data_IF_178386570160
#
_entry.id   IF_178386570160
#
_cell.length_a   1.000
_cell.length_b   1.000
_cell.length_c   1.000
_cell.angle_alpha   90.00
_cell.angle_beta   90.00
_cell.angle_gamma   90.00
#
_symmetry.space_group_name_H-M   'P 1'
#
loop_
_entity.id
_entity.type
_entity.pdbx_description
1 polymer ?
#
# COMPACT_ATOMS: atom_id res chain seq x y z
N UNK A 1 -20.37 3.01 -25.56
CA UNK A 1 -19.97 4.61 -25.86
C UNK A 1 -18.64 4.73 -24.21
N UNK A 2 -17.62 5.34 -24.91
CA UNK A 2 -16.39 4.85 -24.15
C UNK A 2 -16.13 6.45 -23.38
N UNK A 3 -16.05 5.72 -22.30
CA UNK A 3 -15.83 6.82 -21.83
C UNK A 3 -14.41 8.46 -21.81
N UNK A 4 -14.56 8.64 -22.90
CA UNK A 4 -13.69 9.51 -23.42
C UNK A 4 -13.56 10.89 -21.97
N UNK A 5 -12.54 10.86 -21.58
CA UNK A 5 -11.82 11.72 -20.62
C UNK A 5 -12.92 12.81 -19.95
N UNK A 6 -13.23 12.74 -18.61
CA UNK A 6 -13.74 13.48 -17.55
C UNK A 6 -12.61 13.84 -17.19
N UNK A 7 -11.68 15.18 -17.30
CA UNK A 7 -11.00 16.01 -17.15
C UNK A 7 -9.61 15.52 -15.98
N UNK A 8 -10.45 14.66 -14.94
CA UNK A 8 -9.84 14.50 -13.95
C UNK A 8 -8.97 13.14 -13.17
N UNK A 9 -8.33 12.96 -14.42
CA UNK A 9 -7.48 11.61 -14.18
C UNK A 9 -6.24 11.74 -15.08
N UNK A 10 -5.61 11.53 -14.33
CA UNK A 10 -3.56 11.93 -14.52
C UNK A 10 -3.37 11.04 -15.77
N UNK A 11 -4.16 9.99 -16.10
CA UNK A 11 -3.36 9.17 -16.97
C UNK A 11 -3.35 7.98 -16.11
N UNK A 12 -2.89 8.00 -15.27
CA UNK A 12 -2.15 6.92 -14.16
C UNK A 12 -2.70 6.23 -12.78
N UNK A 13 -2.09 5.12 -12.61
CA UNK A 13 -2.91 4.66 -11.19
C UNK A 13 -2.31 5.26 -9.90
N UNK A 14 -3.60 5.24 -9.37
CA UNK A 14 -3.55 5.80 -8.23
C UNK A 14 -2.42 4.95 -7.62
N UNK A 15 -1.98 3.76 -7.07
CA UNK A 15 -1.82 2.87 -6.63
C UNK A 15 -0.32 3.08 -6.48
N UNK A 16 0.33 2.81 -7.70
CA UNK A 16 1.70 3.13 -8.25
C UNK A 16 2.72 3.99 -9.16
N UNK A 17 1.61 4.96 -9.36
CA UNK A 17 1.67 5.90 -10.57
C UNK A 17 2.23 5.33 -11.93
N UNK A 18 2.21 3.83 -12.27
CA UNK A 18 2.30 3.71 -13.64
C UNK A 18 1.27 4.14 -14.59
N UNK A 19 1.74 4.58 -15.55
CA UNK A 19 0.74 4.69 -16.48
C UNK A 19 -0.12 3.71 -17.08
N UNK A 20 -1.61 3.94 -17.31
CA UNK A 20 -2.89 2.79 -17.18
C UNK A 20 -3.97 3.26 -18.37
N UNK A 21 -3.86 4.48 -18.47
CA UNK A 21 -5.28 4.99 -19.78
C UNK A 21 -5.12 4.23 -20.91
N UNK A 22 -4.69 3.67 -21.06
CA UNK A 22 -4.77 2.36 -22.35
C UNK A 22 -5.46 1.40 -22.04
N UNK A 23 -5.97 0.72 -20.81
CA UNK A 23 -6.27 -0.46 -19.91
C UNK A 23 -6.57 0.23 -18.48
N UNK A 24 -7.38 1.26 -18.28
CA UNK A 24 -7.58 1.53 -16.60
C UNK A 24 -8.63 0.36 -16.39
N UNK A 25 -8.38 0.55 -14.81
CA UNK A 25 -8.50 -0.13 -14.23
C UNK A 25 -9.60 0.76 -13.02
N UNK A 26 -10.22 0.34 -12.34
CA UNK A 26 -11.08 1.30 -11.30
C UNK A 26 -11.34 0.09 -9.51
N UNK A 27 -11.03 0.89 -9.01
CA UNK A 27 -11.67 0.49 -7.47
C UNK A 27 -13.21 1.63 -7.25
N UNK A 28 -14.24 0.76 -7.44
CA UNK A 28 -15.48 2.01 -7.70
C UNK A 28 -15.77 2.53 -6.00
N UNK A 29 -15.18 1.86 -5.12
CA UNK A 29 -15.34 2.26 -3.43
C UNK A 29 -14.98 3.91 -3.67
N UNK A 30 -14.12 3.33 -4.25
CA UNK A 30 -12.51 4.75 -3.91
C UNK A 30 -12.38 5.97 -5.21
N UNK A 31 -13.37 5.48 -6.16
CA UNK A 31 -13.53 5.99 -7.02
C UNK A 31 -11.99 6.96 -7.99
N UNK A 32 -11.55 5.64 -7.68
CA UNK A 32 -9.94 6.02 -8.22
C UNK A 32 -9.53 4.81 -9.69
N UNK A 33 -8.48 5.23 -10.03
CA UNK A 33 -7.54 4.39 -11.35
C UNK A 33 -7.18 3.10 -10.63
N UNK A 34 -6.69 2.51 -11.63
CA UNK A 34 -5.91 0.71 -11.27
C UNK A 34 -5.43 0.95 -12.49
N UNK A 35 -4.05 0.07 -12.30
CA UNK A 35 -3.41 -0.77 -13.58
C UNK A 35 -4.30 -1.87 -13.17
N UNK A 36 -3.79 -2.80 -14.32
CA UNK A 36 -4.34 -4.23 -14.01
C UNK A 36 -3.57 -4.85 -12.93
N UNK A 37 -2.48 -4.56 -12.79
CA UNK A 37 -1.59 -4.95 -11.69
C UNK A 37 -2.16 -4.68 -10.29
N UNK A 38 -2.41 -3.27 -10.12
CA UNK A 38 -3.03 -3.03 -9.19
C UNK A 38 -4.36 -3.92 -8.36
N UNK A 39 -5.22 -3.50 -9.45
CA UNK A 39 -6.52 -4.24 -9.73
C UNK A 39 -6.57 -5.02 -9.64
N UNK A 40 -5.84 -6.04 -9.77
CA UNK A 40 -5.28 -7.69 -8.94
C UNK A 40 -5.22 -7.96 -8.18
N UNK A 41 -4.62 -6.87 -7.23
CA UNK A 41 -3.98 -6.53 -5.94
C UNK A 41 -5.47 -6.65 -4.84
N UNK A 42 -6.21 -5.21 -5.20
CA UNK A 42 -7.78 -4.60 -5.04
C UNK A 42 -8.11 -6.16 -4.81
N UNK A 43 -8.55 -6.99 -5.52
CA UNK A 43 -9.72 -8.10 -5.90
C UNK A 43 -9.24 -8.92 -4.36
N UNK A 44 -8.20 -9.16 -3.81
CA UNK A 44 -7.94 -9.77 -2.63
C UNK A 44 -8.14 -9.00 -1.20
N UNK A 45 -8.78 -7.81 -1.69
CA UNK A 45 -9.39 -6.87 -0.32
C UNK A 45 -10.96 -7.50 -0.12
N UNK A 46 -11.44 -7.92 -1.21
CA UNK A 46 -12.87 -8.16 -1.04
C UNK A 46 -13.81 -7.37 -1.46
N UNK A 47 -15.07 -7.23 -2.02
CA UNK A 47 -15.69 -6.13 -2.86
C UNK A 47 -16.19 -5.16 -1.51
N UNK A 48 -16.28 -5.22 -0.40
CA UNK A 48 -16.53 -4.36 0.70
C UNK A 48 -15.35 -3.22 0.67
N UNK A 49 -14.47 -3.50 0.68
CA UNK A 49 -13.17 -2.78 0.62
C UNK A 49 -12.77 -2.37 -0.62
N UNK A 50 -12.90 -2.86 -1.10
CA UNK A 50 -12.80 -2.34 -2.98
C UNK A 50 -13.85 -3.52 -4.26
N UNK A 51 -14.33 -2.66 -4.57
CA UNK A 51 -15.09 -3.03 -5.66
C UNK A 51 -14.25 -3.31 -7.25
N UNK A 52 -13.64 -3.99 -7.42
CA UNK A 52 -13.07 -3.63 -9.43
C UNK A 52 -13.78 -3.55 -10.23
N UNK A 53 -13.55 -2.69 -11.23
CA UNK A 53 -14.47 -2.87 -12.75
C UNK A 53 -13.36 -2.48 -13.35
N UNK A 54 -13.20 -3.52 -14.50
CA UNK A 54 -12.83 -2.98 -15.77
C UNK A 54 -13.13 -1.96 -16.41
N UNK A 55 -12.26 -0.59 -16.99
CA UNK A 55 -13.47 0.59 -17.64
C UNK A 55 -14.13 0.87 -18.67
N UNK A 56 -13.07 -0.62 -19.45
CA UNK A 56 -12.93 -0.83 -20.80
C UNK A 56 -14.03 -1.97 -21.05
N UNK A 57 -13.91 -3.43 -20.33
CA UNK A 57 -14.22 -4.51 -20.46
C UNK A 57 -15.55 -4.81 -19.55
N UNK A 58 -15.92 -3.99 -18.27
CA UNK A 58 -17.06 -4.27 -17.61
C UNK A 58 -17.83 -3.17 -17.93
N UNK A 59 -19.06 -3.48 -18.31
CA UNK A 59 -20.41 -2.36 -18.17
C UNK A 59 -20.51 -1.57 -16.53
N UNK A 60 -20.47 -0.30 -16.41
CA UNK A 60 -20.73 -0.12 -15.07
C UNK A 60 -22.39 0.59 -14.43
N UNK A 61 -22.66 0.41 -13.58
CA UNK A 61 -24.12 0.40 -13.09
C UNK A 61 -24.20 1.79 -13.04
N UNK A 62 -25.45 2.44 -13.19
CA UNK A 62 -25.73 4.33 -12.84
C UNK A 62 -24.90 4.64 -11.61
N UNK A 63 -25.64 3.85 -10.68
CA UNK A 63 -24.78 3.61 -9.13
C UNK A 63 -23.22 4.05 -9.09
N UNK A 64 -22.49 3.16 -9.82
CA UNK A 64 -21.40 3.23 -9.93
C UNK A 64 -20.57 4.26 -10.45
N UNK A 65 -21.42 4.85 -11.95
CA UNK A 65 -21.21 5.80 -12.44
C UNK A 65 -21.32 6.86 -11.68
N UNK A 66 -22.21 6.85 -10.95
CA UNK A 66 -22.38 8.41 -10.08
C UNK A 66 -21.34 8.30 -8.57
N UNK A 67 -20.80 7.41 -8.26
CA UNK A 67 -19.77 7.24 -7.53
C UNK A 67 -18.21 7.44 -7.67
N UNK A 68 -18.44 7.10 -9.28
CA UNK A 68 -17.04 7.51 -10.26
C UNK A 68 -16.98 8.95 -10.53
N UNK A 69 -18.08 9.69 -10.63
CA UNK A 69 -18.20 10.46 -11.25
C UNK A 69 -17.62 11.59 -9.76
N UNK A 70 -18.09 11.36 -9.00
CA UNK A 70 -17.39 11.99 -7.25
C UNK A 70 -16.39 12.02 -6.94
N UNK A 71 -15.45 11.12 -7.36
CA UNK A 71 -13.98 10.60 -6.83
C UNK A 71 -13.37 11.53 -8.20
N UNK A 72 -12.12 10.69 -8.49
CA UNK A 72 -11.18 11.17 -8.87
C UNK A 72 -9.99 10.34 -8.08
N UNK A 73 -8.74 10.19 -9.04
CA UNK A 73 -7.23 10.41 -8.03
C UNK A 73 -7.05 11.53 -7.12
N UNK A 74 -7.22 12.89 -7.93
CA UNK A 74 -6.61 13.63 -7.06
C UNK A 74 -7.63 14.14 -5.87
N UNK A 75 -8.93 14.04 -5.88
CA UNK A 75 -9.62 14.13 -4.37
C UNK A 75 -9.93 13.08 -3.78
N UNK A 76 -9.08 11.75 -4.09
CA UNK A 76 -8.69 11.09 -3.31
C UNK A 76 -7.08 11.37 -2.70
N UNK A 77 -6.65 11.73 -3.15
CA UNK A 77 -5.26 12.08 -2.90
C UNK A 77 -5.32 13.27 -1.26
N UNK A 78 -5.93 14.11 -1.97
CA UNK A 78 -6.37 15.62 -1.68
C UNK A 78 -7.05 14.98 0.08
N UNK A 79 -8.22 14.07 -0.18
CA UNK A 79 -9.08 13.80 0.79
C UNK A 79 -8.02 13.12 2.37
N UNK A 80 -7.46 12.57 1.40
CA UNK A 80 -6.21 11.44 2.54
C UNK A 80 -5.35 12.09 2.97
N UNK A 81 -5.05 13.11 2.36
CA UNK A 81 -3.81 14.23 2.76
C UNK A 81 -4.44 14.85 3.74
N UNK A 82 -5.48 15.43 3.44
CA UNK A 82 -6.31 16.38 4.62
C UNK A 82 -6.48 15.92 5.76
N UNK A 83 -6.84 14.19 5.69
CA UNK A 83 -6.79 13.66 7.13
C UNK A 83 -5.59 12.98 7.61
N UNK A 84 -4.47 13.08 7.24
CA UNK A 84 -2.80 12.85 7.82
C UNK A 84 -2.33 11.36 6.93
N UNK A 85 -3.05 11.55 6.11
CA UNK A 85 -2.41 10.31 5.09
C UNK A 85 -2.03 11.05 3.80
N UNK A 86 -0.74 11.55 3.71
CA UNK A 86 0.03 12.11 2.86
C UNK A 86 0.60 11.12 1.95
N UNK A 87 0.71 11.57 0.30
CA UNK A 87 1.45 10.07 -0.46
C UNK A 87 2.66 9.50 -0.43
N UNK A 88 3.37 10.13 0.63
CA UNK A 88 4.42 9.59 0.73
C UNK A 88 4.03 8.44 1.81
N UNK A 89 3.23 8.32 3.07
CA UNK A 89 2.59 7.81 3.80
C UNK A 89 1.86 6.63 3.59
N UNK A 90 0.93 7.23 2.33
CA UNK A 90 0.44 5.68 1.53
C UNK A 90 0.97 4.99 0.68
N UNK A 91 2.01 5.44 0.01
CA UNK A 91 3.30 4.22 -0.81
C UNK A 91 3.75 3.62 0.17
N UNK A 92 4.11 3.72 1.60
CA UNK A 92 4.89 3.23 2.38
C UNK A 92 4.37 1.89 2.89
N UNK A 93 2.98 2.18 2.82
CA UNK A 93 1.87 1.57 3.76
C UNK A 93 1.71 -0.28 2.50
N UNK A 94 1.95 -1.40 3.10
CA UNK A 94 2.07 -2.98 2.03
C UNK A 94 0.55 -1.98 1.78
N UNK A 95 0.09 -2.55 0.03
CA UNK A 95 -1.30 -2.52 -0.64
C UNK A 95 -2.81 -2.48 0.53
N UNK A 96 -2.58 -3.78 0.99
CA UNK A 96 -3.94 -4.00 1.78
C UNK A 96 -4.33 -3.14 3.26
N UNK A 97 -2.98 -2.81 3.64
CA UNK A 97 -2.83 -1.52 4.88
C UNK A 97 -3.62 -0.50 4.50
N UNK A 98 -3.60 -0.43 2.87
CA UNK A 98 -3.52 1.29 2.59
C UNK A 98 -5.29 1.59 2.68
N UNK A 99 -5.71 0.30 2.01
CA UNK A 99 -7.35 0.82 2.19
C UNK A 99 -7.96 0.41 3.13
N UNK A 100 -7.62 0.07 4.55
CA UNK A 100 -8.10 -0.23 5.74
C UNK A 100 -7.52 0.70 6.47
N UNK A 101 -7.02 1.61 6.48
CA UNK A 101 -6.68 3.08 7.44
C UNK A 101 -8.30 3.34 7.57
N UNK A 102 -7.89 4.15 8.85
CA UNK A 102 -9.55 5.39 8.97
C UNK A 102 -9.67 5.99 8.03
N UNK A 103 -8.69 7.02 7.26
CA UNK A 103 -9.04 8.02 6.52
C UNK A 103 -9.39 7.23 5.00
N UNK A 104 -8.91 6.35 4.24
CA UNK A 104 -9.48 4.88 2.96
C UNK A 104 -11.12 4.53 3.83
N UNK A 105 -11.01 4.37 4.82
CA UNK A 105 -12.29 3.54 5.47
C UNK A 105 -13.77 5.10 5.18
N UNK A 106 -13.25 6.24 5.69
CA UNK A 106 -14.06 7.27 5.86
C UNK A 106 -14.64 7.97 4.45
N UNK A 107 -13.16 8.02 3.82
CA UNK A 107 -13.28 8.15 1.91
C UNK A 107 -14.34 7.15 1.24
N UNK A 108 -14.22 6.26 1.74
CA UNK A 108 -15.45 5.19 0.92
C UNK A 108 -16.94 5.45 0.96
N UNK A 109 -16.94 6.05 2.77
CA UNK A 109 -18.36 6.15 3.28
C UNK A 109 -18.59 7.51 2.49
N UNK A 110 -17.92 8.66 2.35
CA UNK A 110 -18.19 9.50 2.00
C UNK A 110 -18.47 9.76 0.67
N UNK A 111 -18.10 9.03 -0.26
CA UNK A 111 -18.26 8.53 -1.91
C UNK A 111 -19.67 8.11 -1.81
N UNK A 112 -20.10 7.08 -0.99
CA UNK A 112 -20.92 6.24 -0.84
C UNK A 112 -22.67 7.10 -0.17
N UNK A 113 -22.44 8.21 0.73
CA UNK A 113 -23.48 8.72 1.48
C UNK A 113 -23.82 10.21 0.15
N UNK A 114 -22.42 10.39 -0.57
CA UNK A 114 -22.94 11.59 -1.81
C UNK A 114 -23.73 10.85 -2.85
N UNK A 115 -23.07 9.76 -3.22
CA UNK A 115 -23.69 9.05 -4.20
C UNK A 115 -25.34 8.66 -3.98
N UNK A 116 -25.58 8.57 -2.87
CA UNK A 116 -27.06 8.11 -1.87
C UNK A 116 -27.84 9.32 -2.21
N UNK A 117 -27.08 10.61 -1.83
CA UNK A 117 -27.52 12.08 -1.47
C UNK A 117 -28.18 12.00 0.14
N UNK A 118 -27.19 10.85 1.13
CA UNK A 118 -27.17 11.29 2.33
C UNK A 118 -26.77 11.70 2.81
N UNK A 119 -26.57 12.27 4.16
CA UNK A 119 -25.98 12.71 5.12
C UNK A 119 -24.06 12.07 4.87
N UNK A 120 -23.22 12.96 4.90
CA UNK A 120 -21.48 12.60 4.68
C UNK A 120 -21.28 12.52 5.74
N UNK A 121 -20.44 11.44 6.60
CA UNK A 121 -20.00 10.50 7.77
C UNK A 121 -18.89 11.61 7.82
N UNK A 122 -18.25 12.15 9.32
CA UNK A 122 -17.01 13.04 9.02
C UNK A 122 -16.43 12.24 10.59
N UNK A 123 -16.78 11.29 10.59
CA UNK A 123 -15.70 10.05 11.84
C UNK A 123 -14.97 9.25 11.29
N UNK A 124 -13.47 9.56 11.56
CA UNK A 124 -12.58 8.37 11.31
C UNK A 124 -13.28 7.54 12.22
N UNK A 125 -13.06 6.51 12.00
CA UNK A 125 -13.65 4.81 13.09
C UNK A 125 -12.36 4.44 13.02
N UNK A 126 -11.76 3.51 13.73
CA UNK A 126 -11.07 2.31 14.18
C UNK A 126 -11.36 1.15 13.07
N UNK A 127 -10.71 0.51 11.76
CA UNK A 127 -10.84 -0.01 11.31
C UNK A 127 -10.58 -0.94 11.96
N UNK A 128 -11.19 -2.24 12.04
CA UNK A 128 -10.76 -3.28 13.15
C UNK A 128 -10.00 -4.27 11.96
N UNK A 129 -8.55 -4.75 11.63
CA UNK A 129 -8.05 -5.14 10.80
C UNK A 129 -8.48 -6.64 11.01
N UNK A 130 -8.64 -7.56 10.29
CA UNK A 130 -9.04 -8.93 9.96
C UNK A 130 -7.67 -9.13 11.11
N UNK A 131 -8.11 -10.42 11.60
CA UNK A 131 -6.79 -11.08 12.27
C UNK A 131 -5.94 -11.30 11.45
N UNK A 132 -4.46 -11.28 10.99
CA UNK A 132 -3.81 -11.46 10.24
C UNK A 132 -3.86 -12.75 9.97
N UNK A 133 -4.20 -13.43 8.65
CA UNK A 133 -4.42 -14.68 8.29
C UNK A 133 -3.80 -15.57 8.97
N UNK A 134 -3.80 -16.43 10.09
CA UNK A 134 -3.17 -17.36 11.31
C UNK A 134 -1.89 -17.86 9.94
N UNK A 135 -1.07 -16.85 10.06
CA UNK A 135 0.19 -17.62 9.45
C UNK A 135 0.29 -18.78 9.39
N UNK A 136 0.52 -19.89 8.73
CA UNK A 136 1.13 -21.16 9.53
C UNK A 136 2.30 -20.64 10.35
N UNK A 137 2.46 -21.22 11.73
CA UNK A 137 3.26 -20.79 12.44
C UNK A 137 5.05 -20.79 11.33
N UNK A 138 5.66 -19.79 11.82
CA UNK A 138 6.88 -18.99 10.66
C UNK A 138 7.57 -20.57 10.55
N UNK A 139 7.28 -21.28 9.48
CA UNK A 139 7.91 -22.25 8.92
C UNK A 139 7.83 -21.50 7.57
N UNK A 140 8.50 -20.23 7.94
CA UNK A 140 10.04 -19.60 6.30
C UNK A 140 11.18 -19.95 7.49
N UNK A 141 11.76 -20.42 7.17
CA UNK A 141 13.34 -20.15 6.77
C UNK A 141 13.43 -18.80 5.74
N UNK A 142 14.38 -18.10 6.68
CA UNK A 142 14.57 -16.74 5.77
C UNK A 142 14.54 -17.26 4.60
N UNK A 143 14.15 -17.21 3.52
CA UNK A 143 14.80 -17.80 2.27
C UNK A 143 15.62 -16.51 1.58
N UNK A 144 17.05 -16.96 2.24
CA UNK A 144 17.91 -16.35 1.42
C UNK A 144 18.09 -16.28 0.30
N UNK A 145 17.44 -15.24 -0.33
CA UNK A 145 17.63 -15.42 -2.04
C UNK A 145 19.33 -15.41 -2.42
N UNK A 146 19.74 -16.32 -2.95
CA UNK A 146 21.11 -16.17 -3.70
C UNK A 146 21.30 -14.68 -4.16
N UNK A 147 22.58 -14.57 -4.47
CA UNK A 147 22.93 -13.00 -4.99
C UNK A 147 22.57 -12.94 -6.25
N UNK A 148 22.94 -14.45 -6.93
CA UNK A 148 22.48 -14.92 -8.66
C UNK A 148 21.33 -13.89 -8.76
N UNK A 149 20.40 -14.48 -7.77
CA UNK A 149 18.89 -14.71 -8.26
C UNK A 149 18.62 -13.41 -7.71
N UNK A 150 19.09 -12.24 -7.02
CA UNK A 150 18.18 -11.09 -6.71
C UNK A 150 19.27 -9.73 -7.55
N UNK A 151 18.19 -9.47 -8.24
CA UNK A 151 18.70 -8.71 -9.45
C UNK A 151 18.17 -7.16 -9.07
N UNK A 152 17.29 -7.02 -8.25
CA UNK A 152 17.52 -6.15 -7.95
C UNK A 152 16.80 -5.80 -6.04
N UNK A 153 17.03 -4.70 -5.16
CA UNK A 153 16.78 -4.67 -3.95
C UNK A 153 15.19 -4.98 -3.90
N UNK A 154 14.66 -6.09 -2.68
CA UNK A 154 13.69 -6.09 -2.50
C UNK A 154 12.83 -5.45 -1.87
N UNK A 155 13.40 -3.84 -1.47
CA UNK A 155 12.88 -2.82 -0.83
C UNK A 155 12.26 -1.58 -1.72
N UNK A 156 13.57 -1.40 -2.24
CA UNK A 156 13.11 -0.37 -3.47
C UNK A 156 12.95 -0.41 -4.96
N UNK A 157 13.51 -1.33 -5.33
CA UNK A 157 13.52 -2.02 -6.10
C UNK A 157 14.95 -1.44 -7.48
N UNK A 158 15.30 -0.95 -6.53
CA UNK A 158 16.80 -0.43 -7.64
C UNK A 158 17.75 -1.70 -7.68
N UNK A 159 18.21 -1.74 -9.49
CA UNK A 159 19.00 -2.64 -9.50
C UNK A 159 20.68 -3.39 -8.91
N UNK A 160 20.51 -4.24 -8.60
CA UNK A 160 22.57 -4.32 -8.10
C UNK A 160 23.29 -4.16 -9.06
N UNK A 161 24.32 -3.55 -9.23
CA UNK A 161 24.94 -3.64 -9.88
C UNK A 161 26.52 -3.03 -9.44
N UNK A 162 27.61 -2.93 -9.71
CA UNK A 162 29.47 -2.87 -9.04
C UNK A 162 29.29 -1.70 -7.78
N UNK A 163 28.28 -0.40 -8.17
CA UNK A 163 28.52 0.20 -6.60
C UNK A 163 27.39 0.15 -5.23
N UNK A 164 26.42 -0.72 -6.06
CA UNK A 164 25.13 -1.49 -5.39
C UNK A 164 25.26 -2.81 -5.44
N UNK A 165 25.97 -2.65 -3.81
CA UNK A 165 26.11 -4.29 -3.35
C UNK A 165 25.30 -4.48 -2.46
N UNK A 166 24.82 -6.06 -3.00
CA UNK A 166 23.86 -6.77 -2.47
C UNK A 166 24.56 -7.02 -0.85
N UNK A 167 22.94 -7.02 0.09
CA UNK A 167 23.49 -7.11 1.22
C UNK A 167 21.67 -7.84 1.57
N UNK A 168 21.84 -9.37 2.59
CA UNK A 168 21.28 -9.74 2.77
C UNK A 168 20.27 -8.95 4.67
N UNK A 169 19.35 -9.04 4.86
CA UNK A 169 18.96 -8.83 5.76
C UNK A 169 19.02 -10.15 7.03
N UNK A 170 20.02 -10.05 8.25
CA UNK A 170 19.48 -11.08 8.64
C UNK A 170 18.48 -11.64 9.70
N UNK A 171 17.50 -10.39 10.08
CA UNK A 171 15.90 -10.82 10.38
C UNK A 171 15.29 -12.17 9.45
N UNK A 172 14.80 -11.41 8.07
CA UNK A 172 13.75 -11.46 7.19
C UNK A 172 14.82 -12.41 5.86
N UNK A 173 16.09 -12.27 5.77
CA UNK A 173 16.64 -13.15 4.56
C UNK A 173 16.55 -11.89 3.47
N UNK A 174 16.02 -11.32 3.40
CA UNK A 174 16.02 -9.97 2.05
C UNK A 174 17.15 -10.02 1.28
N UNK A 175 17.65 -9.58 0.20
CA UNK A 175 18.61 -9.16 -0.28
C UNK A 175 17.93 -7.01 -0.63
N UNK A 176 18.78 -6.68 -0.23
CA UNK A 176 18.68 -5.06 0.07
C UNK A 176 20.06 -4.83 -0.23
N UNK A 177 19.50 -3.16 -0.95
CA UNK A 177 20.66 -2.09 -0.84
C UNK A 177 21.39 -1.32 0.39
N UNK A 178 22.16 -0.92 0.35
CA UNK A 178 23.19 -0.54 1.44
C UNK A 178 22.21 0.69 1.72
N UNK A 179 21.40 1.57 1.27
CA UNK A 179 20.47 2.31 1.91
C UNK A 179 19.10 2.01 2.33
N UNK A 180 19.28 0.46 2.29
CA UNK A 180 17.81 -0.22 2.61
C UNK A 180 18.52 -1.19 4.11
N UNK A 181 19.90 -1.26 3.74
CA UNK A 181 20.50 -1.58 5.05
C UNK A 181 21.29 -1.06 5.66
N UNK A 182 21.10 0.36 6.01
CA UNK A 182 22.15 1.44 6.54
C UNK A 182 22.79 0.64 7.87
N UNK A 183 24.74 0.68 8.08
CA UNK A 183 25.33 0.29 9.17
C UNK A 183 24.10 0.42 10.32
N UNK A 184 23.88 1.54 10.65
CA UNK A 184 22.57 1.91 11.61
C UNK A 184 21.73 0.80 12.38
N UNK A 185 21.34 0.47 10.94
CA UNK A 185 20.12 -0.50 11.11
C UNK A 185 20.70 -1.55 11.84
N UNK A 186 22.28 -1.96 12.54
CA UNK A 186 22.86 -3.24 12.97
C UNK A 186 21.79 -3.44 14.08
N UNK A 187 21.75 -4.26 14.33
CA UNK A 187 21.32 -4.67 16.40
C UNK A 187 21.81 -6.38 16.52
N UNK A 188 21.85 -6.43 17.22
CA UNK A 188 21.56 -8.08 18.54
C UNK A 188 20.17 -8.45 17.54
N UNK A 189 20.43 -9.82 17.57
CA UNK A 189 19.53 -11.04 17.13
C UNK A 189 19.64 -12.07 17.74
N UNK A 190 19.29 -12.15 19.00
CA UNK A 190 19.35 -12.98 20.14
C UNK A 190 18.44 -14.38 19.74
N UNK A 191 17.26 -13.75 19.60
CA UNK A 191 16.40 -15.06 19.03
C UNK A 191 17.13 -16.14 18.10
N UNK A 192 18.05 -15.69 17.32
CA UNK A 192 18.79 -16.33 16.33
C UNK A 192 20.42 -16.40 16.64
N UNK A 193 20.13 -16.48 17.52
CA UNK A 193 22.03 -16.87 18.03
C UNK A 193 22.59 -15.73 17.79
N UNK A 194 22.13 -14.38 17.13
CA UNK A 194 23.47 -13.72 16.73
C UNK A 194 23.70 -12.31 17.93
N UNK A 195 24.72 -12.95 19.01
CA UNK A 195 24.79 -11.47 20.13
C UNK A 195 25.26 -10.29 19.40
N UNK A 196 26.23 -10.45 18.57
CA UNK A 196 26.88 -9.11 18.02
C UNK A 196 25.89 -9.08 16.65
N UNK A 197 25.85 -7.16 17.01
CA UNK A 197 24.78 -6.58 15.81
C UNK A 197 24.99 -6.97 14.51
N UNK A 198 24.52 -7.58 14.04
CA UNK A 198 24.19 -7.96 12.96
C UNK A 198 23.12 -6.99 11.73
N UNK A 199 23.38 -6.71 10.25
CA UNK A 199 22.53 -5.81 9.65
C UNK A 199 21.09 -6.70 9.31
N UNK A 200 20.43 -5.26 9.44
CA UNK A 200 18.69 -5.90 8.89
C UNK A 200 18.11 -4.82 8.58
N UNK A 201 17.28 -4.92 7.05
CA UNK A 201 16.72 -3.98 6.04
C UNK A 201 16.16 -2.88 7.19
N UNK A 202 15.62 -1.69 6.89
CA UNK A 202 14.68 -0.80 7.50
C UNK A 202 13.71 -0.79 8.14
N UNK A 203 13.03 -2.29 7.87
CA UNK A 203 12.00 -2.35 8.09
C UNK A 203 11.90 -3.54 9.44
N UNK A 204 12.91 -3.88 9.60
CA UNK A 204 13.43 -4.83 10.62
C UNK A 204 13.74 -4.64 11.50
N UNK A 205 14.42 -3.01 11.80
CA UNK A 205 14.97 -2.48 13.06
C UNK A 205 13.83 -1.83 13.68
N UNK A 206 13.73 -2.10 15.33
CA UNK A 206 12.43 -2.24 16.13
C UNK A 206 13.06 -0.60 16.17
N UNK A 207 11.25 -0.45 16.11
CA UNK A 207 11.85 1.17 16.49
C UNK A 207 11.77 1.76 17.77
N UNK A 208 12.43 2.48 17.83
CA UNK A 208 12.51 3.12 19.51
C UNK A 208 11.25 3.01 20.11
N UNK A 209 11.09 2.43 21.48
CA UNK A 209 9.64 2.78 22.40
C UNK A 209 10.16 4.06 22.52
N UNK A 210 8.68 4.65 22.51
CA UNK A 210 8.12 5.46 22.91
C UNK A 210 7.95 5.76 24.25
N UNK A 211 8.86 7.08 24.78
CA UNK A 211 9.08 7.36 26.32
C UNK A 211 7.58 7.41 26.95
N UNK A 212 7.25 6.58 27.28
CA UNK A 212 5.67 6.91 28.00
C UNK A 212 6.05 8.14 28.59
N UNK A 213 5.17 9.23 28.43
CA UNK A 213 5.39 10.78 28.32
C UNK A 213 4.43 10.43 30.28
N UNK A 214 5.20 10.63 30.86
CA UNK A 214 4.68 10.90 32.45
C UNK A 214 3.76 10.27 33.66
N UNK A 215 4.57 9.38 34.15
CA UNK A 215 3.71 9.37 36.00
C UNK A 215 5.12 10.05 36.82
N UNK A 216 5.09 11.01 37.25
CA UNK A 216 5.46 12.08 37.70
C UNK A 216 4.89 13.37 37.57
#
# INVERSE_FOLDING_TARGET
MYMTASPAWDGCCFDCAAPCAEDPWASVNHAVRLCIRCAGAHRALGVHISFVRSLQLDELSAAEMATMARGGNDRCREFLEAKGVPRRVWLALALPLRYQTPAADLYRRVLAAEAAGEEVPTEMRAVALPPPPVAPAPERRASWTPDREAASCELCRQSFWLLQRRHHCRRCGRCVCGACSPPESARPLPQRGHLQPVRHCILCVPKPARPIAGIG
#
